data_IF_464296846484
#
_entry.id   IF_464296846484
#
_cell.length_a   1.000
_cell.length_b   1.000
_cell.length_c   1.000
_cell.angle_alpha   90.00
_cell.angle_beta   90.00
_cell.angle_gamma   90.00
#
_symmetry.space_group_name_H-M   'P 1'
#
loop_
_entity.id
_entity.type
_entity.pdbx_description
1 polymer ?
#
# COMPACT_ATOMS: atom_id res chain seq x y z
N UNK A 1 58.25 -5.71 -11.57
CA UNK A 1 57.15 -5.42 -12.06
C UNK A 1 56.30 -6.56 -11.17
N UNK A 2 55.11 -5.63 -10.89
CA UNK A 2 53.96 -6.38 -9.77
C UNK A 2 53.22 -6.28 -10.76
N UNK A 3 52.03 -7.01 -11.38
CA UNK A 3 50.99 -7.18 -12.01
C UNK A 3 49.93 -7.48 -10.91
N UNK A 4 49.40 -6.19 -10.48
CA UNK A 4 48.14 -6.13 -9.71
C UNK A 4 46.90 -6.95 -10.66
N UNK A 5 46.52 -8.08 -10.12
CA UNK A 5 45.58 -8.69 -10.65
C UNK A 5 44.52 -8.35 -10.12
N UNK A 6 43.64 -7.22 -11.04
CA UNK A 6 42.01 -7.34 -10.52
C UNK A 6 41.07 -8.18 -10.26
N UNK A 7 40.88 -9.16 -9.85
CA UNK A 7 40.50 -9.74 -9.22
C UNK A 7 38.86 -9.30 -10.19
N UNK A 8 38.05 -9.65 -10.86
CA UNK A 8 36.96 -9.43 -11.64
C UNK A 8 35.90 -10.16 -10.65
N UNK A 9 35.31 -9.58 -9.76
CA UNK A 9 34.38 -9.26 -9.17
C UNK A 9 33.35 -10.00 -9.52
N UNK A 10 33.04 -11.09 -9.92
CA UNK A 10 31.54 -11.62 -10.78
C UNK A 10 30.29 -11.04 -9.69
N UNK A 11 29.55 -9.94 -10.68
CA UNK A 11 28.77 -9.50 -10.12
C UNK A 11 27.16 -10.53 -9.73
N UNK A 12 27.58 -10.72 -8.60
CA UNK A 12 26.78 -11.88 -7.86
C UNK A 12 25.67 -11.17 -7.08
N UNK A 13 24.56 -11.30 -7.95
CA UNK A 13 23.45 -10.80 -7.20
C UNK A 13 22.98 -11.70 -6.58
N UNK A 14 22.91 -11.45 -5.01
CA UNK A 14 22.00 -12.40 -4.09
C UNK A 14 20.86 -11.91 -4.30
N UNK A 15 19.79 -13.26 -4.85
CA UNK A 15 18.56 -13.68 -4.71
C UNK A 15 17.71 -13.87 -3.57
N UNK A 16 16.77 -12.83 -3.64
CA UNK A 16 16.16 -13.50 -2.27
C UNK A 16 14.49 -14.67 -2.65
N UNK A 17 14.72 -15.49 -2.16
CA UNK A 17 13.96 -16.40 -2.39
C UNK A 17 12.47 -16.33 -2.25
N UNK A 18 11.91 -15.14 -1.59
CA UNK A 18 10.98 -15.00 -1.36
C UNK A 18 10.39 -13.66 -2.15
N UNK A 19 11.37 -13.07 -3.21
CA UNK A 19 10.58 -12.08 -4.07
C UNK A 19 9.46 -12.11 -4.84
N UNK A 20 8.86 -13.47 -5.43
CA UNK A 20 7.88 -14.08 -6.08
C UNK A 20 6.65 -13.51 -4.85
N UNK A 21 6.92 -13.74 -3.92
CA UNK A 21 5.16 -14.12 -2.75
C UNK A 21 5.21 -12.55 -2.57
N UNK A 22 6.11 -11.90 -2.18
CA UNK A 22 6.50 -10.36 -1.84
C UNK A 22 5.62 -9.39 -3.04
N UNK A 23 6.12 -9.73 -4.46
CA UNK A 23 5.47 -9.26 -5.46
C UNK A 23 4.07 -9.72 -5.40
N UNK A 24 3.57 -11.02 -5.55
CA UNK A 24 2.18 -11.12 -5.72
C UNK A 24 1.29 -10.41 -4.27
N UNK A 25 1.86 -10.19 -3.17
CA UNK A 25 1.40 -9.94 -2.20
C UNK A 25 0.94 -7.74 -2.69
N UNK A 26 2.19 -7.94 -2.91
CA UNK A 26 2.23 -6.26 -3.25
C UNK A 26 0.57 -5.97 -4.35
N UNK A 27 1.18 -6.69 -5.38
CA UNK A 27 0.21 -6.98 -6.54
C UNK A 27 -1.26 -6.55 -6.33
N UNK A 28 -1.64 -7.63 -5.46
CA UNK A 28 -2.94 -8.02 -4.64
C UNK A 28 -3.59 -6.25 -3.80
N UNK A 29 -2.17 -5.98 -2.64
CA UNK A 29 -2.77 -5.43 -1.97
C UNK A 29 -2.92 -3.80 -2.95
N UNK A 30 -2.23 -3.20 -3.69
CA UNK A 30 -2.48 -2.52 -4.97
C UNK A 30 -3.69 -2.51 -6.00
N UNK A 31 -3.87 -3.73 -6.29
CA UNK A 31 -5.40 -3.98 -7.66
C UNK A 31 -6.51 -3.83 -5.93
N UNK A 32 -6.69 -4.19 -4.87
CA UNK A 32 -7.66 -3.97 -3.59
C UNK A 32 -7.90 -2.08 -3.53
N UNK A 33 -6.66 -1.94 -3.19
CA UNK A 33 -6.82 -0.32 -3.34
C UNK A 33 -7.33 0.20 -4.48
N UNK A 34 -6.95 -0.07 -5.64
CA UNK A 34 -7.29 0.33 -7.19
C UNK A 34 -9.00 0.32 -6.96
N UNK A 35 -9.67 -0.84 -7.00
CA UNK A 35 -10.92 -1.33 -6.50
C UNK A 35 -11.38 -0.57 -5.50
N UNK A 36 -11.12 -0.04 -4.59
CA UNK A 36 -11.99 0.63 -3.66
C UNK A 36 -11.60 1.88 -3.87
N UNK A 37 -11.03 2.55 -4.56
CA UNK A 37 -10.52 4.00 -5.19
C UNK A 37 -11.35 4.33 -6.22
N UNK A 38 -11.61 3.43 -6.88
CA UNK A 38 -12.19 3.62 -8.15
C UNK A 38 -13.81 3.57 -8.23
N UNK A 39 -14.53 2.21 -7.01
CA UNK A 39 -15.42 2.13 -6.26
C UNK A 39 -16.14 3.47 -5.63
N UNK A 40 -15.20 4.26 -4.72
CA UNK A 40 -15.32 5.65 -4.49
C UNK A 40 -15.82 6.85 -5.16
N UNK A 41 -14.50 6.64 -6.45
CA UNK A 41 -14.77 7.42 -6.92
C UNK A 41 -16.45 7.62 -8.27
N UNK A 42 -16.16 6.34 -8.72
CA UNK A 42 -17.49 6.02 -9.24
C UNK A 42 -19.04 6.53 -8.21
N UNK A 43 -19.11 6.13 -7.29
CA UNK A 43 -20.28 6.48 -6.20
C UNK A 43 -20.09 7.93 -6.71
N UNK A 44 -19.30 8.61 -6.13
CA UNK A 44 -18.95 10.37 -5.87
C UNK A 44 -19.24 10.86 -7.82
N UNK A 45 -18.47 9.94 -8.66
CA UNK A 45 -19.36 11.09 -9.97
C UNK A 45 -20.30 10.51 -10.38
N UNK A 46 -21.22 9.57 -9.98
CA UNK A 46 -22.62 9.14 -10.64
C UNK A 46 -22.16 8.09 -11.94
N UNK A 47 -21.11 7.78 -11.90
CA UNK A 47 -20.71 6.64 -12.92
C UNK A 47 -20.98 5.50 -12.48
N UNK A 48 -21.15 4.69 -13.57
CA UNK A 48 -20.68 2.71 -12.86
C UNK A 48 -20.17 2.75 -11.80
N UNK A 49 -19.93 2.53 -10.54
CA UNK A 49 -19.12 2.27 -9.44
C UNK A 49 -18.22 0.90 -10.04
N UNK A 50 -18.88 -0.34 -10.72
CA UNK A 50 -18.27 -1.29 -10.64
C UNK A 50 -17.44 -1.36 -11.86
N UNK A 51 -17.47 -0.75 -12.69
CA UNK A 51 -16.87 -0.54 -14.66
C UNK A 51 -15.58 0.13 -14.23
N UNK A 52 -15.64 1.27 -13.02
CA UNK A 52 -14.50 2.40 -12.97
C UNK A 52 -13.49 1.37 -11.81
N UNK A 53 -14.48 0.78 -10.60
CA UNK A 53 -13.19 -0.28 -10.08
C UNK A 53 -12.16 -1.35 -10.42
N UNK A 54 -13.14 -1.94 -11.83
CA UNK A 54 -12.45 -2.83 -12.50
C UNK A 54 -10.92 -1.99 -13.45
N UNK A 55 -11.49 -0.80 -14.44
CA UNK A 55 -10.64 -0.25 -14.86
C UNK A 55 -9.64 0.24 -13.83
N UNK A 56 -9.61 0.33 -12.75
CA UNK A 56 -8.59 1.05 -11.96
C UNK A 56 -8.02 -0.01 -11.15
N UNK A 57 -8.52 -0.74 -10.89
CA UNK A 57 -7.76 -2.45 -10.62
C UNK A 57 -6.91 -2.24 -11.21
N UNK A 58 -7.14 -2.77 -12.59
CA UNK A 58 -6.46 -3.32 -13.90
C UNK A 58 -5.05 -2.52 -13.88
N UNK A 59 -5.35 -1.38 -14.36
CA UNK A 59 -3.91 -0.25 -14.48
C UNK A 59 -3.64 -0.42 -12.75
N UNK A 60 -3.81 -0.48 -11.83
CA UNK A 60 -3.23 -0.32 -10.81
C UNK A 60 -2.58 -1.96 -10.73
N UNK A 61 -3.19 -2.46 -11.00
CA UNK A 61 -2.42 -3.79 -10.34
C UNK A 61 -0.96 -4.38 -11.50
N UNK A 62 -1.14 -3.56 -12.94
CA UNK A 62 -0.32 -3.72 -13.62
C UNK A 62 0.69 -2.53 -13.32
N UNK A 63 0.60 -1.54 -12.46
CA UNK A 63 1.64 -0.53 -12.30
C UNK A 63 2.19 -1.02 -10.74
N UNK A 64 1.13 -1.79 -9.82
CA UNK A 64 2.26 -2.47 -8.81
C UNK A 64 2.76 -3.66 -9.31
N UNK A 65 2.96 -4.55 -10.28
CA UNK A 65 3.43 -5.52 -10.93
C UNK A 65 4.69 -4.79 -11.38
N UNK A 66 4.64 -3.77 -11.74
CA UNK A 66 5.91 -3.52 -12.71
C UNK A 66 6.47 -2.99 -11.42
N UNK A 67 6.18 -2.18 -10.53
CA UNK A 67 6.99 -1.47 -9.52
C UNK A 67 7.78 -2.74 -8.69
N UNK A 68 6.53 -3.88 -8.20
CA UNK A 68 7.06 -4.61 -7.14
C UNK A 68 8.13 -5.83 -8.01
N UNK A 69 8.13 -5.39 -9.36
CA UNK A 69 9.23 -6.81 -10.16
C UNK A 69 10.53 -5.89 -10.18
N UNK A 70 10.51 -4.41 -10.63
CA UNK A 70 11.43 -3.76 -10.44
C UNK A 70 12.24 -3.64 -9.59
N UNK A 71 11.16 -3.36 -8.03
CA UNK A 71 11.98 -3.46 -6.80
C UNK A 71 12.70 -4.71 -6.05
N UNK A 72 12.12 -5.61 -6.88
CA UNK A 72 12.70 -6.96 -5.82
C UNK A 72 13.47 -7.74 -6.78
N UNK A 73 13.49 -7.43 -8.36
CA UNK A 73 14.33 -7.96 -9.38
C UNK A 73 15.26 -7.43 -9.44
N UNK A 74 15.10 -6.14 -10.06
CA UNK A 74 16.25 -5.42 -10.55
C UNK A 74 17.05 -4.21 -9.29
N UNK A 75 15.99 -3.38 -8.31
CA UNK A 75 16.77 -2.32 -7.49
C UNK A 75 16.88 -3.08 -6.09
N UNK A 76 16.40 -3.70 -5.34
CA UNK A 76 17.12 -4.60 -4.18
C UNK A 76 17.97 -5.42 -4.70
N UNK A 77 17.97 -6.16 -5.29
CA UNK A 77 19.50 -7.38 -5.78
C UNK A 77 20.41 -6.16 -5.91
N UNK A 78 21.07 -4.81 -6.68
CA UNK A 78 21.90 -4.05 -6.92
C UNK A 78 22.00 -3.23 -6.00
N UNK A 79 21.14 -2.63 -5.01
CA UNK A 79 21.52 -2.17 -3.78
C UNK A 79 22.32 -3.14 -2.73
N UNK A 80 21.93 -4.46 -2.43
CA UNK A 80 22.41 -5.43 -1.66
C UNK A 80 23.68 -5.38 -2.22
N UNK A 81 24.11 -5.42 -3.30
CA UNK A 81 25.75 -5.43 -3.93
C UNK A 81 26.17 -4.13 -4.02
N UNK A 82 26.00 -3.35 -3.77
CA UNK A 82 26.52 -2.01 -3.03
C UNK A 82 26.56 -1.79 -1.84
N UNK A 83 26.20 -1.97 -0.86
CA UNK A 83 25.99 -2.62 0.38
C UNK A 83 25.64 -1.25 1.05
N UNK A 84 24.94 -0.66 0.20
CA UNK A 84 24.87 1.24 0.15
C UNK A 84 24.38 1.86 1.76
N UNK A 85 23.76 0.74 2.20
CA UNK A 85 23.13 1.22 3.77
C UNK A 85 23.25 0.06 4.41
N UNK A 86 23.18 0.52 6.15
CA UNK A 86 23.61 -0.53 7.04
C UNK A 86 22.39 -1.29 7.00
N UNK A 87 21.10 -0.78 6.61
CA UNK A 87 20.25 -2.02 6.22
C UNK A 87 20.40 -2.79 5.59
N UNK A 88 21.55 -2.65 4.27
CA UNK A 88 21.35 -3.34 3.38
C UNK A 88 22.19 -4.95 3.51
N UNK A 89 23.27 -4.41 4.53
CA UNK A 89 24.40 -4.97 4.81
C UNK A 89 23.69 -6.08 6.05
N UNK A 90 23.12 -5.67 6.57
CA UNK A 90 22.18 -6.73 7.37
C UNK A 90 21.16 -7.75 6.80
N UNK A 91 20.41 -7.23 5.79
CA UNK A 91 19.53 -8.31 5.00
C UNK A 91 20.58 -9.19 4.46
N UNK A 92 21.32 -8.91 3.89
CA UNK A 92 22.31 -9.73 3.26
C UNK A 92 23.05 -10.91 4.11
N UNK A 93 23.19 -10.48 5.47
CA UNK A 93 23.74 -11.34 6.26
C UNK A 93 22.32 -12.30 6.72
N UNK A 94 20.86 -11.59 6.44
CA UNK A 94 19.97 -12.44 6.94
C UNK A 94 19.87 -13.70 5.68
N UNK A 95 19.51 -12.84 4.93
CA UNK A 95 19.89 -13.87 3.19
C UNK A 95 20.87 -14.83 3.75
N UNK A 96 21.99 -14.61 4.18
CA UNK A 96 23.37 -16.12 3.92
C UNK A 96 22.77 -16.50 4.94
N UNK A 97 21.99 -15.91 6.56
CA UNK A 97 21.87 -17.04 6.87
C UNK A 97 20.79 -18.01 7.06
N UNK A 98 19.58 -17.60 6.29
CA UNK A 98 18.57 -18.24 5.60
C UNK A 98 19.29 -19.25 4.89
N UNK A 99 20.04 -19.65 4.08
CA UNK A 99 20.44 -20.13 3.01
C UNK A 99 22.24 -21.40 3.72
N UNK A 100 21.74 -20.97 5.14
CA UNK A 100 23.05 -22.08 5.89
C UNK A 100 21.61 -23.05 6.50
N UNK A 101 22.93 -24.33 6.61
CA UNK A 101 22.07 -25.31 7.26
C UNK A 101 21.55 -25.15 9.34
N UNK A 102 20.28 -25.93 9.20
CA UNK A 102 19.92 -25.16 10.61
C UNK A 102 21.87 -25.87 11.78
N UNK A 103 22.24 -26.29 11.78
CA UNK A 103 23.23 -26.83 12.69
C UNK A 103 24.38 -25.49 12.55
N UNK A 104 24.60 -25.10 11.84
CA UNK A 104 25.71 -23.77 11.15
C UNK A 104 24.44 -22.50 11.71
N UNK A 105 22.98 -22.08 11.85
CA UNK A 105 22.30 -21.03 12.62
C UNK A 105 22.65 -21.13 14.03
N UNK A 106 22.69 -21.93 14.76
CA UNK A 106 22.73 -22.49 15.95
C UNK A 106 24.27 -21.95 16.44
N UNK A 107 25.17 -21.26 16.00
CA UNK A 107 26.67 -20.79 15.98
C UNK A 107 26.65 -19.46 15.77
N UNK A 108 25.73 -18.55 15.23
CA UNK A 108 25.75 -17.40 14.90
C UNK A 108 25.09 -16.43 15.95
N UNK A 109 26.36 -15.42 16.32
CA UNK A 109 25.87 -14.26 17.14
C UNK A 109 23.96 -14.40 16.84
N UNK A 110 23.16 -13.67 17.89
CA UNK A 110 21.96 -13.20 18.05
C UNK A 110 22.12 -12.19 16.93
N UNK A 111 21.11 -12.05 16.08
CA UNK A 111 21.44 -10.69 15.23
C UNK A 111 20.65 -9.52 16.00
N UNK A 112 21.61 -8.74 15.97
CA UNK A 112 21.44 -7.33 16.51
C UNK A 112 20.20 -6.94 16.57
N UNK A 113 19.54 -6.15 17.37
CA UNK A 113 18.01 -5.82 17.40
C UNK A 113 17.56 -4.66 16.43
N UNK A 114 16.84 -4.28 15.77
CA UNK A 114 17.17 -3.48 14.49
C UNK A 114 16.68 -2.20 15.44
N UNK A 115 17.69 -0.73 15.32
CA UNK A 115 17.22 0.34 16.07
C UNK A 115 15.86 1.06 15.11
N UNK A 116 15.24 1.70 15.92
CA UNK A 116 13.55 2.09 15.53
C UNK A 116 13.93 3.48 14.45
N UNK A 117 15.21 3.96 14.21
CA UNK A 117 15.65 4.75 13.51
C UNK A 117 15.68 3.96 11.85
N UNK A 118 16.09 3.09 12.01
CA UNK A 118 16.57 1.79 11.15
C UNK A 118 15.11 1.46 10.23
N UNK A 119 13.96 1.08 11.54
CA UNK A 119 13.15 0.96 10.55
C UNK A 119 12.18 2.12 10.28
N UNK A 120 12.75 3.01 10.55
CA UNK A 120 11.84 4.02 9.71
C UNK A 120 12.65 3.98 8.14
N UNK A 121 13.65 4.70 8.21
CA UNK A 121 14.48 4.05 6.86
C UNK A 121 14.38 2.92 5.84
N UNK A 122 13.85 2.09 6.20
CA UNK A 122 14.12 0.88 5.74
C UNK A 122 13.13 0.63 4.24
N UNK A 123 14.22 0.39 3.37
CA UNK A 123 13.83 0.10 1.98
C UNK A 123 13.12 1.34 1.01
N UNK A 124 13.90 2.66 1.96
CA UNK A 124 12.92 3.75 1.40
C UNK A 124 13.36 4.48 -0.17
N UNK A 125 15.31 4.03 0.43
CA UNK A 125 16.17 4.15 -1.09
C UNK A 125 15.36 3.13 -2.71
N UNK A 126 15.02 1.44 -1.91
CA UNK A 126 14.66 0.59 -3.02
C UNK A 126 13.37 1.04 -3.69
N UNK A 127 12.71 1.87 -2.74
CA UNK A 127 11.15 2.30 -3.07
C UNK A 127 11.17 3.52 -4.09
N UNK A 128 11.95 4.07 -3.85
CA UNK A 128 12.37 5.51 -4.39
C UNK A 128 12.71 5.57 -6.00
N UNK A 129 13.85 4.77 -5.95
CA UNK A 129 14.56 4.21 -7.01
C UNK A 129 13.32 3.45 -8.24
N UNK A 130 12.87 2.36 -7.28
CA UNK A 130 11.87 1.32 -8.18
C UNK A 130 10.90 2.44 -8.47
N UNK A 131 10.15 3.03 -7.93
CA UNK A 131 9.28 4.12 -8.66
C UNK A 131 9.08 4.89 -9.18
N UNK A 132 10.67 5.66 -9.22
CA UNK A 132 11.29 6.35 -10.38
C UNK A 132 11.52 5.50 -11.58
N UNK A 133 11.70 4.67 -11.95
CA UNK A 133 12.15 3.86 -12.88
C UNK A 133 10.89 3.08 -13.11
N UNK A 134 9.65 2.60 -12.34
CA UNK A 134 8.36 2.52 -13.06
C UNK A 134 7.42 3.80 -13.70
N UNK A 135 7.38 4.53 -12.83
CA UNK A 135 6.29 5.70 -13.35
C UNK A 135 7.04 6.21 -14.73
N UNK A 136 8.39 6.58 -14.40
CA UNK A 136 9.21 6.56 -15.83
C UNK A 136 9.09 5.97 -16.95
N UNK A 137 9.20 4.45 -16.86
CA UNK A 137 9.01 3.15 -18.34
C UNK A 137 7.40 3.50 -18.46
N UNK A 138 6.40 3.11 -17.57
CA UNK A 138 5.14 3.64 -17.63
C UNK A 138 4.75 4.28 -18.53
N UNK A 139 5.21 5.50 -18.19
CA UNK A 139 5.02 7.17 -18.60
C UNK A 139 5.82 6.78 -20.16
N UNK A 140 6.71 6.22 -20.24
CA UNK A 140 7.02 6.30 -21.24
C UNK A 140 6.38 5.39 -22.89
N UNK A 141 6.43 4.56 -21.88
CA UNK A 141 5.54 3.51 -22.94
C UNK A 141 4.13 4.04 -23.37
N UNK A 142 3.53 4.37 -22.22
CA UNK A 142 1.85 5.11 -22.78
C UNK A 142 1.53 6.61 -23.31
N UNK A 143 2.74 7.36 -22.53
CA UNK A 143 2.59 8.66 -23.68
C UNK A 143 3.88 9.53 -23.98
N UNK A 144 4.58 8.33 -24.11
CA UNK A 144 5.87 8.66 -25.03
C UNK A 144 7.31 9.09 -24.25
N UNK A 145 8.38 8.72 -24.65
CA UNK A 145 9.62 8.96 -23.89
C UNK A 145 10.20 10.22 -23.21
N UNK A 146 9.58 11.60 -23.87
CA UNK A 146 9.52 12.94 -23.73
C UNK A 146 9.19 12.85 -21.74
N UNK A 147 7.86 11.88 -21.25
CA UNK A 147 7.35 12.03 -20.26
C UNK A 147 8.14 11.42 -19.29
N UNK A 148 9.25 10.63 -19.36
CA UNK A 148 10.08 9.45 -18.28
C UNK A 148 10.28 10.35 -17.64
N UNK A 149 10.73 11.03 -17.23
CA UNK A 149 11.97 12.14 -16.84
C UNK A 149 10.91 12.89 -15.50
N UNK A 150 9.80 13.43 -16.04
CA UNK A 150 8.87 13.91 -15.33
C UNK A 150 8.01 12.75 -14.22
N UNK A 151 7.60 12.15 -14.79
CA UNK A 151 7.18 10.67 -14.29
C UNK A 151 7.70 9.91 -13.48
N UNK A 152 9.11 9.72 -13.77
CA UNK A 152 9.79 9.22 -13.02
C UNK A 152 10.16 9.87 -11.66
N UNK A 153 10.43 11.21 -11.75
CA UNK A 153 10.04 12.15 -10.10
C UNK A 153 9.08 12.30 -9.50
N UNK A 154 7.77 11.86 -9.86
CA UNK A 154 6.68 11.97 -9.32
C UNK A 154 6.77 10.72 -8.69
N UNK A 155 6.48 9.90 -9.50
CA UNK A 155 6.54 8.17 -9.06
C UNK A 155 7.64 7.92 -7.88
N UNK A 156 8.42 8.51 -8.11
CA UNK A 156 9.71 8.45 -6.65
C UNK A 156 9.43 9.09 -6.02
N UNK A 157 8.79 10.46 -5.53
CA UNK A 157 8.10 10.68 -4.63
C UNK A 157 6.64 9.87 -3.85
N UNK A 158 5.82 9.76 -4.49
CA UNK A 158 4.91 8.85 -4.47
C UNK A 158 5.60 7.74 -3.06
N UNK A 159 6.01 7.03 -4.26
CA UNK A 159 6.75 5.44 -3.83
C UNK A 159 7.21 5.71 -2.57
N UNK A 160 8.18 7.17 -2.19
CA UNK A 160 9.21 7.23 -0.83
C UNK A 160 8.15 7.87 0.21
N UNK A 161 7.25 8.73 -0.41
CA UNK A 161 5.88 8.71 1.11
C UNK A 161 5.20 7.92 1.30
N UNK A 162 4.94 6.90 0.30
CA UNK A 162 4.27 5.60 0.93
C UNK A 162 4.83 4.59 1.60
N UNK A 163 6.34 4.38 1.07
CA UNK A 163 7.13 3.51 2.03
C UNK A 163 7.25 4.48 3.35
N UNK A 164 7.52 5.65 3.64
CA UNK A 164 7.58 6.57 4.79
C UNK A 164 6.21 6.13 5.69
N UNK A 165 5.06 5.93 5.17
CA UNK A 165 3.97 5.51 5.88
C UNK A 165 3.65 4.35 6.32
N UNK A 166 4.18 3.14 5.84
CA UNK A 166 4.38 2.07 5.82
C UNK A 166 5.41 2.17 7.32
N UNK A 167 6.00 2.26 7.27
CA UNK A 167 7.54 2.26 8.01
C UNK A 167 7.27 2.86 9.24
N UNK A 168 6.23 4.07 9.61
CA UNK A 168 5.75 4.60 10.44
C UNK A 168 4.83 4.00 11.24
N UNK A 169 4.06 3.31 10.33
CA UNK A 169 2.97 2.06 11.26
C UNK A 169 3.54 1.28 11.74
N UNK A 170 4.34 0.65 11.02
CA UNK A 170 5.29 -0.51 11.83
C UNK A 170 5.54 -0.29 12.80
N UNK A 171 6.62 1.29 13.43
CA UNK A 171 7.58 1.48 14.25
C UNK A 171 5.76 1.59 15.27
N UNK A 172 4.74 2.30 15.30
CA UNK A 172 3.60 2.32 15.79
C UNK A 172 3.03 1.15 16.33
N UNK A 173 2.46 0.47 15.63
CA UNK A 173 2.66 -1.57 16.22
C UNK A 173 3.51 -1.70 16.79
N UNK A 174 4.90 -1.65 16.79
CA UNK A 174 6.35 -2.00 17.92
C UNK A 174 6.07 -1.33 19.14
N UNK A 175 6.23 -0.42 18.89
CA UNK A 175 5.84 0.58 20.21
C UNK A 175 4.29 0.30 20.98
N UNK A 176 3.66 -0.34 20.46
CA UNK A 176 2.20 -0.91 21.13
C UNK A 176 2.29 -2.33 21.28
N UNK A 177 3.16 -3.41 20.59
CA UNK A 177 3.80 -4.40 21.30
C UNK A 177 4.80 -4.55 22.53
N UNK A 178 5.64 -3.39 22.46
CA UNK A 178 6.83 -3.22 23.43
C UNK A 178 5.57 -3.14 24.83
N UNK A 179 4.89 -1.99 24.66
CA UNK A 179 4.01 -2.20 25.74
C UNK A 179 3.37 -2.71 26.59
N UNK A 180 2.85 -3.72 25.65
CA UNK A 180 2.19 -4.85 25.79
C UNK A 180 2.87 -6.27 26.31
N UNK A 181 4.03 -6.12 25.86
CA UNK A 181 5.10 -7.02 26.58
C UNK A 181 5.59 -6.52 27.79
N UNK A 182 5.22 -5.19 28.33
CA UNK A 182 5.67 -5.02 29.83
C UNK A 182 4.55 -5.53 30.92
N UNK A 183 4.10 -6.72 31.15
CA UNK A 183 3.62 -7.21 32.16
C UNK A 183 4.91 -6.54 33.33
N UNK A 184 4.04 -6.04 34.47
CA UNK A 184 4.45 -5.40 36.03
C UNK A 184 5.48 -6.58 36.46
N UNK A 185 6.35 -6.38 36.78
CA UNK A 185 6.92 -6.84 37.41
C UNK A 185 6.82 -6.84 38.91
N UNK A 186 6.59 -7.94 39.73
CA UNK A 186 6.08 -7.47 41.11
C UNK A 186 7.37 -6.47 41.66
N UNK A 187 6.93 -5.94 42.08
CA UNK A 187 8.05 -5.00 43.13
C UNK A 187 8.21 -5.72 44.18
N UNK A 188 9.23 -6.91 44.30
CA UNK A 188 9.16 -7.86 45.58
C UNK A 188 10.07 -6.48 46.84
N UNK A 189 8.82 -6.67 47.83
CA UNK A 189 9.26 -5.91 48.85
C UNK A 189 10.57 -6.06 49.28
N UNK A 190 11.49 -5.70 49.86
CA UNK A 190 12.71 -5.82 50.49
C UNK A 190 11.99 -5.88 51.69
N UNK A 191 11.59 -7.24 53.01
CA UNK A 191 11.92 -7.38 54.11
C UNK A 191 12.27 -8.29 54.48
N UNK A 192 13.29 -8.47 55.00
CA UNK A 192 13.90 -9.76 55.75
C UNK A 192 13.23 -11.17 56.51
N UNK A 193 13.59 -11.97 56.12
CA UNK A 193 13.98 -13.24 56.99
C UNK A 193 13.77 -14.47 56.20
N UNK A 194 15.14 -15.29 56.54
CA UNK A 194 15.69 -16.49 56.06
C UNK A 194 14.52 -17.94 56.88
N UNK A 195 13.84 -18.59 56.72
CA UNK A 195 13.86 -20.30 57.37
C UNK A 195 12.88 -21.23 56.71
N UNK A 196 13.28 -22.42 56.24
CA UNK A 196 12.13 -23.50 56.15
C UNK A 196 11.50 -24.31 55.03
N UNK A 197 12.67 -24.81 53.93
CA UNK A 197 11.88 -26.20 53.60
C UNK A 197 10.84 -26.66 53.74
N UNK A 198 9.86 -26.80 52.78
CA UNK A 198 8.95 -28.32 53.08
C UNK A 198 8.53 -28.86 51.68
N UNK A 199 9.17 -29.01 50.72
CA UNK A 199 8.78 -30.50 49.37
C UNK A 199 7.07 -30.72 49.49
N UNK A 200 7.18 -30.97 47.42
CA UNK A 200 6.36 -31.75 46.97
C UNK A 200 4.73 -31.21 46.95
N UNK A 201 3.79 -32.17 46.25
CA UNK A 201 3.77 -32.18 44.70
C UNK A 201 2.31 -32.11 44.40
N UNK A 202 1.93 -31.45 42.28
CA UNK A 202 1.18 -31.44 42.28
C UNK A 202 -0.46 -31.60 41.12
N UNK A 203 -0.64 -31.58 39.80
CA UNK A 203 -1.85 -31.40 39.11
C UNK A 203 -1.94 -29.94 38.63
N UNK A 204 -1.92 -30.30 37.11
CA UNK A 204 -2.75 -30.82 35.94
C UNK A 204 -4.05 -28.79 36.39
N UNK A 205 -3.95 -29.07 34.54
CA UNK A 205 -4.91 -28.01 33.84
C UNK A 205 -5.83 -26.94 33.86
N UNK A 206 -5.28 -25.98 33.10
CA UNK A 206 -6.49 -25.42 32.16
C UNK A 206 -5.84 -24.58 31.14
N UNK A 207 -6.30 -24.94 30.03
CA UNK A 207 -5.84 -23.97 28.62
C UNK A 207 -7.40 -23.86 28.46
N UNK A 208 -8.01 -22.95 28.35
CA UNK A 208 -9.21 -22.29 27.93
C UNK A 208 -9.71 -20.88 28.91
N UNK A 209 -10.03 -19.63 28.57
CA UNK A 209 -10.43 -18.79 27.95
C UNK A 209 -10.73 -17.94 27.91
N UNK A 210 -9.92 -16.66 26.98
CA UNK A 210 -9.96 -15.22 27.06
C UNK A 210 -10.63 -14.76 25.70
N UNK A 211 -11.05 -15.38 24.66
CA UNK A 211 -11.47 -14.80 23.73
C UNK A 211 -13.49 -14.93 23.87
N UNK A 212 -13.65 -13.96 24.39
CA UNK A 212 -15.51 -13.82 23.81
C UNK A 212 -16.00 -13.19 24.85
N UNK A 213 -15.51 -11.83 25.24
CA UNK A 213 -16.29 -10.88 26.38
C UNK A 213 -16.45 -9.56 25.89
N UNK A 214 -16.53 -9.12 24.15
CA UNK A 214 -17.00 -7.94 23.55
C UNK A 214 -17.80 -8.00 22.94
N UNK A 215 -18.90 -8.71 22.53
CA UNK A 215 -19.66 -8.48 22.14
C UNK A 215 -21.62 -8.89 22.99
N UNK A 216 -21.65 -7.69 23.71
CA UNK A 216 -23.00 -7.88 24.27
C UNK A 216 -22.87 -6.38 25.29
N UNK A 217 -23.70 -5.21 24.07
CA UNK A 217 -24.27 -3.78 24.90
C UNK A 217 -25.36 -3.94 23.89
N UNK A 218 -26.30 -3.89 24.31
CA UNK A 218 -27.94 -3.73 24.10
C UNK A 218 -28.13 -2.42 23.74
N UNK A 219 -28.77 -2.26 22.36
CA UNK A 219 -29.36 -0.71 21.51
C UNK A 219 -30.02 -0.18 23.05
N UNK A 220 -30.42 1.21 23.22
CA UNK A 220 -31.65 1.41 24.02
C UNK A 220 -32.08 2.90 22.77
N UNK A 221 -32.96 2.94 21.95
CA UNK A 221 -33.33 4.13 21.12
C UNK A 221 -33.64 5.05 21.99
N UNK A 222 -33.93 6.12 20.95
CA UNK A 222 -33.79 7.56 21.89
C UNK A 222 -35.05 8.55 21.62
N UNK A 223 -35.60 9.23 22.26
CA UNK A 223 -36.40 10.24 22.33
C UNK A 223 -35.79 11.95 22.67
N UNK A 224 -36.50 12.89 22.49
CA UNK A 224 -35.56 14.20 21.60
C UNK A 224 -35.56 15.02 23.50
N UNK A 225 -34.25 16.00 22.78
CA UNK A 225 -34.87 17.35 23.47
C UNK A 225 -33.87 18.29 23.69
N UNK A 226 -33.58 19.47 22.43
CA UNK A 226 -32.70 20.98 22.87
C UNK A 226 -31.56 21.03 23.09
N UNK A 227 -31.23 21.34 21.81
CA UNK A 227 -30.08 22.55 21.55
C UNK A 227 -29.39 23.56 22.77
N UNK A 228 -28.49 23.55 23.12
CA UNK A 228 -27.06 24.00 23.80
C UNK A 228 -25.62 23.96 23.64
N UNK A 229 -25.36 25.16 23.47
CA UNK A 229 -24.03 25.18 22.83
C UNK A 229 -22.91 24.68 23.47
N UNK A 230 -21.81 25.00 21.93
CA UNK A 230 -20.96 24.84 22.23
C UNK A 230 -19.51 24.46 23.81
N UNK A 231 -19.03 23.37 23.40
CA UNK A 231 -17.75 22.70 23.91
C UNK A 231 -17.07 22.10 23.03
N UNK A 232 -15.75 22.55 22.76
CA UNK A 232 -14.75 22.04 22.02
C UNK A 232 -13.89 21.28 21.82
N UNK A 233 -14.91 20.47 20.81
CA UNK A 233 -14.62 18.77 20.45
C UNK A 233 -13.15 19.23 19.57
N UNK A 234 -11.92 18.83 20.05
CA UNK A 234 -10.69 18.39 19.61
C UNK A 234 -10.80 17.77 18.01
N UNK A 235 -10.47 18.37 17.09
CA UNK A 235 -10.64 17.76 15.94
C UNK A 235 -9.89 16.60 15.65
N UNK A 236 -11.35 15.02 15.54
CA UNK A 236 -11.14 14.00 14.90
C UNK A 236 -9.77 14.21 14.55
N UNK A 237 -8.74 12.87 13.82
CA UNK A 237 -7.52 12.47 13.07
C UNK A 237 -8.40 12.77 11.74
N UNK A 238 -9.51 12.04 10.87
CA UNK A 238 -10.00 12.45 10.00
C UNK A 238 -10.34 13.77 9.16
N UNK A 239 -10.72 15.06 10.71
CA UNK A 239 -10.65 15.86 10.15
C UNK A 239 -9.68 16.61 9.81
N UNK A 240 -8.82 16.49 10.49
CA UNK A 240 -7.21 16.99 10.56
C UNK A 240 -6.50 16.96 8.91
N UNK A 241 -6.96 15.91 8.85
CA UNK A 241 -6.68 15.51 6.99
C UNK A 241 -7.57 16.22 5.95
N UNK A 242 -8.61 15.88 5.74
CA UNK A 242 -9.32 17.03 5.13
C UNK A 242 -9.23 18.13 5.29
N UNK A 243 -9.21 19.03 6.74
CA UNK A 243 -8.62 20.18 6.91
C UNK A 243 -7.12 20.29 6.18
N UNK A 244 -6.29 19.84 6.26
CA UNK A 244 -5.32 19.94 5.32
C UNK A 244 -5.25 20.13 4.00
N UNK A 245 -5.63 19.29 3.47
CA UNK A 245 -6.35 18.61 1.81
C UNK A 245 -6.98 20.43 1.26
N UNK A 246 -7.76 20.47 2.14
CA UNK A 246 -8.29 21.80 1.61
C UNK A 246 -7.08 22.87 0.99
N UNK A 247 -6.30 23.01 2.28
CA UNK A 247 -5.62 24.16 1.88
C UNK A 247 -4.25 24.28 0.94
N UNK A 248 -4.03 22.88 0.16
CA UNK A 248 -2.95 22.58 -1.05
C UNK A 248 -3.88 22.21 -2.27
N UNK A 249 -5.49 22.36 -2.41
CA UNK A 249 -6.17 21.85 -3.59
C UNK A 249 -7.20 23.30 -3.03
N UNK A 250 -7.17 24.40 -3.78
CA UNK A 250 -8.54 25.70 -3.95
C UNK A 250 -9.50 25.00 -4.79
N UNK A 251 -9.89 23.88 -4.04
CA UNK A 251 -11.92 23.42 -4.11
C UNK A 251 -12.36 24.68 -3.92
N UNK A 252 -12.64 25.72 -5.34
CA UNK A 252 -13.63 26.40 -5.59
C UNK A 252 -14.90 25.78 -5.21
N UNK A 253 -15.73 26.05 -4.13
CA UNK A 253 -17.03 25.78 -3.74
C UNK A 253 -17.99 25.86 -5.15
N UNK A 254 -18.09 25.08 -5.71
CA UNK A 254 -19.19 25.36 -7.05
C UNK A 254 -20.26 25.80 -6.70
N UNK A 255 -21.19 26.94 -6.84
CA UNK A 255 -22.20 27.45 -6.46
C UNK A 255 -23.66 26.80 -6.92
N UNK A 256 -24.32 26.65 -6.05
CA UNK A 256 -25.37 25.66 -6.38
C UNK A 256 -26.37 26.08 -8.19
N UNK A 257 -25.66 27.30 -9.06
CA UNK A 257 -26.20 27.66 -10.02
C UNK A 257 -25.05 27.32 -10.93
N UNK A 258 -23.90 27.57 -10.83
CA UNK A 258 -23.01 26.78 -11.51
C UNK A 258 -22.62 25.45 -11.38
N UNK A 259 -23.49 24.51 -10.79
CA UNK A 259 -23.50 23.15 -10.32
C UNK A 259 -24.86 23.09 -11.33
N UNK A 260 -25.88 23.56 -11.37
CA UNK A 260 -26.84 23.28 -12.56
C UNK A 260 -26.46 23.58 -13.95
N UNK A 261 -26.10 24.50 -14.38
CA UNK A 261 -25.28 24.92 -15.88
C UNK A 261 -24.62 23.91 -15.82
N UNK A 262 -23.71 23.51 -14.91
CA UNK A 262 -22.74 22.24 -15.70
C UNK A 262 -23.54 20.78 -15.80
N UNK A 263 -24.75 20.44 -15.20
CA UNK A 263 -25.30 19.44 -15.04
C UNK A 263 -26.34 19.95 -16.60
N UNK A 264 -26.79 21.03 -16.71
CA UNK A 264 -27.42 21.13 -18.51
C UNK A 264 -26.73 20.77 -19.36
N UNK A 265 -25.14 21.63 -19.27
CA UNK A 265 -24.35 21.23 -20.14
C UNK A 265 -23.90 19.87 -20.51
N UNK A 266 -23.88 19.11 -19.62
CA UNK A 266 -23.72 17.91 -19.98
C UNK A 266 -24.65 16.86 -19.67
N UNK A 267 -25.92 17.46 -19.54
CA UNK A 267 -27.04 16.58 -20.40
C UNK A 267 -27.38 17.12 -22.28
N UNK A 268 -27.24 18.13 -22.45
CA UNK A 268 -26.69 18.45 -23.64
C UNK A 268 -25.90 17.56 -24.70
N UNK A 269 -24.79 17.39 -23.78
CA UNK A 269 -23.50 16.76 -24.45
C UNK A 269 -23.97 15.56 -24.78
N UNK A 270 -24.62 14.40 -23.50
CA UNK A 270 -24.89 13.34 -23.55
C UNK A 270 -26.43 13.10 -24.68
N UNK A 271 -27.14 14.12 -24.65
CA UNK A 271 -28.30 14.34 -25.64
C UNK A 271 -27.58 14.09 -27.08
N UNK A 272 -27.12 15.01 -27.28
CA UNK A 272 -26.30 14.89 -28.70
C UNK A 272 -25.47 13.81 -29.17
N UNK A 273 -24.78 12.99 -27.71
CA UNK A 273 -23.90 11.88 -28.47
C UNK A 273 -24.91 10.78 -28.84
N UNK A 274 -26.25 10.75 -28.06
CA UNK A 274 -27.09 9.67 -28.23
C UNK A 274 -27.79 9.49 -30.05
N UNK A 275 -28.18 11.06 -30.33
CA UNK A 275 -28.46 11.29 -31.69
C UNK A 275 -26.76 10.97 -32.69
N UNK A 276 -25.81 11.27 -32.04
CA UNK A 276 -24.87 10.54 -33.14
C UNK A 276 -24.88 9.21 -33.35
N UNK A 277 -25.29 8.50 -31.98
CA UNK A 277 -25.13 6.85 -32.13
C UNK A 277 -26.17 6.49 -33.05
N UNK A 278 -27.69 7.38 -32.79
CA UNK A 278 -29.02 6.90 -33.86
C UNK A 278 -28.82 6.71 -34.97
N UNK A 279 -27.86 8.15 -35.56
CA UNK A 279 -27.86 8.12 -36.55
C UNK A 279 -26.75 7.32 -37.72
N UNK A 280 -25.96 6.97 -36.37
CA UNK A 280 -24.87 6.04 -37.04
C UNK A 280 -25.45 4.37 -37.10
N UNK A 281 -26.26 3.66 -36.39
CA UNK A 281 -27.36 2.65 -36.30
C UNK A 281 -27.84 2.63 -37.47
N UNK A 282 -28.54 3.72 -37.67
CA UNK A 282 -29.27 4.13 -39.05
C UNK A 282 -28.43 3.58 -40.43
N UNK A 283 -27.15 4.43 -40.11
CA UNK A 283 -26.76 4.21 -41.01
C UNK A 283 -26.19 2.79 -41.40
N UNK A 284 -25.64 2.33 -40.65
CA UNK A 284 -24.73 0.60 -40.38
C UNK A 284 -26.15 -0.26 -41.20
N UNK A 285 -27.24 -0.30 -40.72
CA UNK A 285 -28.76 -0.63 -41.15
C UNK A 285 -29.06 -0.52 -42.86
N UNK A 286 -29.01 0.51 -43.23
CA UNK A 286 -28.89 0.46 -44.42
C UNK A 286 -27.87 -0.28 -45.17
N UNK A 287 -26.44 0.65 -44.78
CA UNK A 287 -25.36 -0.27 -45.41
C UNK A 287 -25.44 -1.91 -45.42
N UNK A 288 -26.03 -2.67 -44.30
CA UNK A 288 -26.42 -4.08 -43.87
C UNK A 288 -27.49 -4.41 -45.01
N UNK A 289 -28.45 -3.58 -45.12
CA UNK A 289 -29.93 -4.49 -46.27
C UNK A 289 -29.03 -4.03 -47.78
N UNK A 290 -28.13 -2.75 -48.02
CA UNK A 290 -27.94 -2.89 -49.10
C UNK A 290 -26.79 -4.16 -49.55
N UNK A 291 -25.90 -4.64 -48.46
CA UNK A 291 -25.21 -5.86 -49.14
C UNK A 291 -25.75 -7.38 -49.14
N UNK A 292 -26.99 -7.38 -48.53
CA UNK A 292 -27.87 -8.45 -48.60
C UNK A 292 -28.15 -8.44 -49.72
N UNK A 293 -28.86 -7.11 -50.13
CA UNK A 293 -29.09 -7.19 -51.59
C UNK A 293 -28.41 -7.23 -52.75
N UNK A 294 -27.36 -6.87 -52.52
CA UNK A 294 -26.17 -7.06 -53.65
C UNK A 294 -25.75 -8.90 -53.75
N UNK A 295 -25.92 -9.43 -52.47
CA UNK A 295 -25.44 -10.94 -52.35
C UNK A 295 -26.60 -11.67 -53.04
N UNK A 296 -27.87 -11.36 -53.16
CA UNK A 296 -28.58 -11.97 -53.77
C UNK A 296 -28.96 -11.91 -54.76
N UNK A 297 -28.04 -10.80 -55.63
CA UNK A 297 -28.50 -10.46 -56.96
C UNK A 297 -27.09 -11.04 -58.17
N UNK A 298 -26.18 -11.68 -57.34
CA UNK A 298 -25.08 -12.38 -57.73
C UNK A 298 -25.50 -14.01 -58.16
#
# INVERSE_FOLDING_TARGET
>A
MSSSSKSSSSLFLPFDPNSPVLVAKGVLATGTLGAITGASIGVIQTKNPFALSINMTINLSIAGLTFFSIREYLVSPLLLSLELTPSHSRRLSKLKEQGLSAVQRGKLPAAPIPSLSEVRWDRLSDSAIAGGLTGGVLSAAFRGRATFLKAGITSSLIASILQISINQARVIRLKTLAKQSTPSLPQSASMDDPSATTILPGKDDQVHSQISQSFEQPLKPPLPTTIQEAESQKPTFPEKMMNSLTKFLPVRKLTNEEYVETLEKKRMEVDKRLREIDDEEKRMYDWAQAQNQSYNRS
#
